data_IF_059609852927
#
_entry.id   IF_059609852927
#
_cell.length_a   1.000
_cell.length_b   1.000
_cell.length_c   1.000
_cell.angle_alpha   90.00
_cell.angle_beta   90.00
_cell.angle_gamma   90.00
#
_symmetry.space_group_name_H-M   'P 1'
#
loop_
_entity.id
_entity.type
_entity.pdbx_description
1 polymer ?
#
# COMPACT_ATOMS: atom_id res chain seq x y z
N UNK A 1 46.49 63.19 1.19
CA UNK A 1 45.17 63.56 1.61
C UNK A 1 43.87 63.22 0.99
N UNK A 2 42.91 63.06 1.53
CA UNK A 2 41.45 62.81 0.99
C UNK A 2 40.75 61.70 0.34
N UNK A 3 41.04 60.66 0.46
CA UNK A 3 40.02 59.30 0.88
C UNK A 3 38.80 59.23 -0.23
N UNK A 4 38.34 58.16 -0.72
CA UNK A 4 37.27 57.38 -1.00
C UNK A 4 36.62 57.71 -2.86
N UNK A 5 36.03 56.48 -2.92
CA UNK A 5 35.88 54.93 -2.59
C UNK A 5 35.55 54.53 -3.95
N UNK A 6 35.95 52.79 -3.93
CA UNK A 6 35.86 51.61 -4.60
C UNK A 6 34.36 51.69 -5.56
N UNK A 7 34.15 51.08 -6.82
CA UNK A 7 33.54 49.76 -7.25
C UNK A 7 33.31 49.66 -8.70
N UNK A 8 33.49 48.66 -9.29
CA UNK A 8 33.57 47.84 -10.47
C UNK A 8 32.18 47.58 -11.22
N UNK A 9 31.88 47.37 -12.82
CA UNK A 9 31.66 46.34 -13.26
C UNK A 9 30.72 46.32 -14.47
N UNK A 10 30.69 46.49 -15.56
CA UNK A 10 30.42 45.97 -16.56
C UNK A 10 28.83 46.27 -17.16
N UNK A 11 28.65 46.65 -18.28
CA UNK A 11 27.37 47.13 -19.29
C UNK A 11 27.94 46.72 -20.33
N UNK A 12 26.94 45.70 -21.22
CA UNK A 12 26.64 45.60 -22.14
C UNK A 12 26.68 46.20 -23.24
N UNK A 13 26.55 45.59 -24.46
CA UNK A 13 26.12 45.93 -26.00
C UNK A 13 27.17 44.81 -27.32
N UNK A 14 26.62 44.42 -27.92
CA UNK A 14 25.75 44.33 -29.55
C UNK A 14 26.13 42.67 -29.71
N UNK A 15 24.92 42.56 -29.85
CA UNK A 15 24.79 42.82 -31.90
C UNK A 15 23.65 41.77 -32.33
N UNK A 16 22.67 42.35 -33.15
CA UNK A 16 21.46 42.23 -33.89
C UNK A 16 22.26 41.26 -35.02
N UNK A 17 22.12 40.59 -35.60
CA UNK A 17 21.01 40.26 -37.38
C UNK A 17 21.09 38.82 -37.33
N UNK A 18 19.95 38.73 -37.94
CA UNK A 18 18.69 37.75 -39.23
C UNK A 18 19.36 36.24 -39.59
N UNK A 19 18.40 35.40 -39.66
CA UNK A 19 18.25 34.85 -40.74
C UNK A 19 16.36 34.59 -40.97
N UNK A 20 15.92 34.63 -41.82
CA UNK A 20 15.04 34.29 -42.57
C UNK A 20 14.72 32.62 -42.52
N UNK A 21 13.77 31.79 -42.39
CA UNK A 21 13.25 30.64 -42.97
C UNK A 21 12.05 29.77 -42.33
N UNK A 22 10.72 29.86 -43.60
CA UNK A 22 10.12 28.51 -43.03
C UNK A 22 9.37 28.36 -42.15
N UNK A 23 7.95 28.12 -42.23
CA UNK A 23 7.04 27.59 -42.10
C UNK A 23 6.78 26.68 -41.04
N UNK A 24 5.19 27.39 -40.36
CA UNK A 24 4.47 27.15 -39.49
C UNK A 24 4.82 25.43 -38.96
N UNK A 25 5.81 25.05 -38.52
CA UNK A 25 5.56 23.50 -37.77
C UNK A 25 4.10 23.64 -36.56
N UNK A 26 2.81 23.70 -36.59
CA UNK A 26 1.93 23.12 -35.47
C UNK A 26 3.26 22.37 -34.34
N UNK A 27 3.72 22.79 -33.80
CA UNK A 27 4.08 22.02 -32.42
C UNK A 27 2.36 21.59 -32.23
N UNK A 28 2.59 20.59 -32.73
CA UNK A 28 1.57 19.09 -31.82
C UNK A 28 2.17 19.11 -30.85
N UNK A 29 2.00 19.19 -29.25
CA UNK A 29 2.43 19.95 -28.17
C UNK A 29 2.48 18.20 -27.53
N UNK A 30 3.23 17.55 -27.97
CA UNK A 30 3.81 16.18 -27.73
C UNK A 30 2.73 16.16 -25.89
N UNK A 31 1.42 15.28 -26.52
CA UNK A 31 0.62 15.39 -24.79
C UNK A 31 1.24 14.53 -24.38
N UNK A 32 1.39 15.46 -22.81
CA UNK A 32 1.99 15.10 -21.58
C UNK A 32 1.55 13.36 -20.81
N UNK A 33 2.22 13.02 -20.33
CA UNK A 33 1.85 12.01 -19.83
C UNK A 33 1.01 12.22 -18.72
N UNK A 34 -0.52 12.00 -18.08
CA UNK A 34 -1.37 12.20 -17.58
C UNK A 34 -0.98 11.26 -16.21
N UNK A 35 -0.80 11.05 -15.26
CA UNK A 35 -1.08 9.76 -14.12
C UNK A 35 -1.93 10.27 -12.91
N UNK A 36 -2.46 9.43 -12.63
CA UNK A 36 -3.49 9.50 -11.64
C UNK A 36 -2.66 9.33 -10.31
N UNK A 37 -3.12 10.21 -9.24
CA UNK A 37 -2.12 10.17 -7.91
C UNK A 37 -3.04 8.89 -6.97
N UNK A 38 -2.39 8.20 -6.43
CA UNK A 38 -2.99 6.57 -5.50
C UNK A 38 -3.39 7.40 -4.16
N UNK A 39 -4.17 6.23 -3.40
CA UNK A 39 -5.02 6.53 -2.28
C UNK A 39 -3.97 5.81 -1.37
N UNK A 40 -3.21 6.80 -0.62
CA UNK A 40 -2.64 6.75 0.45
C UNK A 40 -3.46 6.73 1.85
N UNK A 41 -4.51 7.48 2.19
CA UNK A 41 -5.36 7.04 2.94
C UNK A 41 -5.63 5.74 3.65
N UNK A 42 -5.00 5.76 4.98
CA UNK A 42 -5.54 4.70 5.69
C UNK A 42 -3.97 3.74 5.52
N UNK A 43 -3.16 4.08 4.52
CA UNK A 43 -1.31 3.34 4.42
C UNK A 43 -0.72 3.46 5.59
N UNK A 44 0.06 2.49 6.17
CA UNK A 44 0.98 3.07 7.27
C UNK A 44 2.33 2.86 6.17
N UNK A 45 3.00 4.23 6.89
CA UNK A 45 4.20 5.00 5.93
C UNK A 45 5.32 4.00 5.18
N UNK A 46 5.12 2.98 6.19
CA UNK A 46 5.87 1.44 5.45
C UNK A 46 5.76 0.76 4.80
N UNK A 47 4.25 0.86 4.28
CA UNK A 47 3.70 -0.03 3.29
C UNK A 47 3.07 0.80 1.87
N UNK A 48 4.29 2.02 2.07
CA UNK A 48 3.17 3.74 1.13
C UNK A 48 4.13 3.57 0.15
N UNK A 49 4.94 2.59 -0.05
CA UNK A 49 5.83 2.59 -1.10
C UNK A 49 6.57 4.08 -1.46
N UNK A 50 6.18 5.03 -0.48
CA UNK A 50 6.82 6.23 -0.46
C UNK A 50 8.67 5.79 -0.04
N UNK A 51 9.40 6.42 -0.91
CA UNK A 51 11.05 6.16 -0.17
C UNK A 51 10.96 7.00 0.77
N UNK A 52 10.93 7.02 1.97
CA UNK A 52 11.85 8.05 2.77
C UNK A 52 12.90 7.31 3.65
N UNK A 53 13.86 9.08 3.43
CA UNK A 53 15.02 9.21 4.32
C UNK A 53 15.30 9.34 5.24
N UNK A 54 16.63 8.98 5.84
CA UNK A 54 17.03 9.07 7.30
C UNK A 54 17.26 10.64 7.85
N UNK A 55 17.18 11.93 6.41
CA UNK A 55 16.48 12.96 5.96
C UNK A 55 15.31 13.36 6.51
N UNK A 56 14.31 12.43 6.16
CA UNK A 56 12.85 12.67 6.05
C UNK A 56 12.52 12.96 4.53
N UNK A 57 13.51 12.96 3.71
CA UNK A 57 12.95 13.16 2.09
C UNK A 57 12.45 12.14 2.11
N UNK A 58 10.75 12.61 1.49
CA UNK A 58 9.65 11.16 0.88
C UNK A 58 9.72 11.81 -0.53
N UNK A 59 9.75 10.14 -1.31
CA UNK A 59 10.08 11.02 -2.41
C UNK A 59 8.95 9.25 -2.70
N UNK A 60 8.49 9.22 -4.40
CA UNK A 60 7.51 8.13 -5.12
C UNK A 60 8.07 8.29 -6.84
N UNK A 61 8.43 7.08 -7.51
CA UNK A 61 8.19 6.98 -8.26
C UNK A 61 7.05 6.32 -9.34
N UNK A 62 6.54 7.30 -10.21
CA UNK A 62 5.35 6.66 -11.10
C UNK A 62 5.66 6.59 -12.51
N UNK A 63 5.08 5.16 -12.82
CA UNK A 63 5.25 4.78 -14.31
C UNK A 63 4.18 4.76 -15.04
N UNK A 64 4.42 5.07 -16.37
CA UNK A 64 3.45 4.82 -17.38
C UNK A 64 4.24 3.91 -18.70
N UNK A 65 3.37 3.41 -19.73
CA UNK A 65 3.91 2.51 -20.74
C UNK A 65 5.02 3.77 -21.37
N UNK A 66 4.45 4.65 -20.99
CA UNK A 66 5.42 5.77 -21.92
C UNK A 66 6.66 6.78 -21.25
N UNK A 67 6.76 6.53 -19.75
CA UNK A 67 8.03 6.89 -19.34
C UNK A 67 7.69 7.03 -17.55
N UNK A 68 8.81 7.70 -17.03
CA UNK A 68 8.55 7.84 -15.55
C UNK A 68 8.62 8.95 -14.93
N UNK A 69 7.94 9.43 -13.71
CA UNK A 69 7.88 11.14 -13.07
C UNK A 69 8.00 10.31 -11.60
N UNK A 70 8.61 11.75 -10.61
CA UNK A 70 8.95 11.80 -9.46
C UNK A 70 7.88 12.44 -8.94
N UNK A 71 7.42 12.06 -7.64
CA UNK A 71 6.29 12.92 -6.71
C UNK A 71 6.99 13.23 -5.52
N UNK A 72 7.64 14.00 -5.06
CA UNK A 72 7.41 14.57 -3.49
C UNK A 72 6.19 14.84 -2.62
N UNK A 73 6.62 13.71 -1.20
CA UNK A 73 5.93 13.83 -0.25
C UNK A 73 6.43 14.67 0.96
N UNK A 74 5.16 15.69 1.75
CA UNK A 74 5.55 16.27 2.47
C UNK A 74 4.64 15.46 3.56
N UNK A 75 5.19 15.28 4.86
CA UNK A 75 4.36 14.11 5.47
C UNK A 75 4.56 15.53 7.09
N UNK A 76 3.18 15.33 7.16
CA UNK A 76 3.18 15.97 8.47
C UNK A 76 2.65 15.50 9.74
N UNK A 77 3.33 14.97 10.62
CA UNK A 77 2.70 14.84 11.93
C UNK A 77 2.64 15.52 12.71
N UNK A 78 1.54 15.01 13.76
CA UNK A 78 0.70 15.70 14.58
C UNK A 78 1.52 16.71 15.74
N UNK A 79 2.52 15.23 15.72
CA UNK A 79 3.24 15.29 17.28
C UNK A 79 4.78 15.89 17.16
N UNK A 80 4.80 16.38 15.74
CA UNK A 80 5.71 17.15 15.06
C UNK A 80 7.57 16.50 15.35
N UNK A 81 7.06 15.30 15.65
CA UNK A 81 8.28 14.41 15.30
C UNK A 81 8.52 13.83 13.98
N UNK A 82 10.03 14.35 13.45
CA UNK A 82 10.40 13.99 11.97
C UNK A 82 10.45 12.66 11.59
N UNK A 83 9.57 12.38 10.26
CA UNK A 83 9.59 10.93 10.09
C UNK A 83 10.74 10.48 9.29
N UNK A 84 11.16 9.11 9.80
CA UNK A 84 12.36 9.01 8.92
C UNK A 84 12.07 7.55 8.75
N UNK A 85 13.04 7.29 7.78
CA UNK A 85 12.93 5.40 7.52
C UNK A 85 12.90 4.69 8.71
N UNK A 86 13.92 5.09 9.79
CA UNK A 86 13.18 4.21 11.06
C UNK A 86 12.39 3.77 11.52
N UNK A 87 11.71 5.24 11.56
CA UNK A 87 10.26 5.44 12.21
C UNK A 87 8.69 5.21 11.64
N UNK A 88 9.25 5.34 10.74
CA UNK A 88 8.16 5.70 9.30
C UNK A 88 6.95 4.08 9.68
N UNK A 89 7.32 3.30 10.30
CA UNK A 89 6.19 2.05 10.37
C UNK A 89 5.40 1.94 11.50
N UNK A 90 5.69 3.10 12.75
CA UNK A 90 5.10 3.38 13.79
C UNK A 90 3.94 4.42 12.76
N UNK A 91 3.97 4.94 11.84
CA UNK A 91 3.02 5.95 11.42
C UNK A 91 2.06 5.75 10.19
N UNK A 92 0.52 5.74 10.48
CA UNK A 92 -0.63 5.92 9.70
C UNK A 92 -0.93 6.98 8.67
N UNK A 93 -1.59 6.88 7.79
CA UNK A 93 -1.66 8.02 6.63
C UNK A 93 -3.03 8.19 7.16
N UNK A 94 -3.70 9.42 7.58
CA UNK A 94 -4.64 10.21 8.01
C UNK A 94 -5.48 11.09 6.88
N UNK A 95 -4.81 11.38 6.11
CA UNK A 95 -5.15 12.60 5.15
C UNK A 95 -4.16 12.73 4.16
N UNK A 96 -4.41 13.38 2.80
CA UNK A 96 -3.80 13.24 1.60
C UNK A 96 -4.18 14.27 0.88
N UNK A 97 -3.40 15.05 0.64
CA UNK A 97 -3.53 16.85 -0.37
C UNK A 97 -2.68 16.42 -1.73
N UNK A 98 -3.15 16.19 -2.64
CA UNK A 98 -4.55 15.97 -3.69
C UNK A 98 -4.72 14.91 -3.15
N UNK A 99 -6.37 14.88 -3.39
CA UNK A 99 -7.14 13.69 -2.94
C UNK A 99 -6.84 12.22 -3.80
N UNK A 100 -6.76 11.24 -3.63
CA UNK A 100 -6.86 9.83 -4.47
C UNK A 100 -7.50 10.37 -5.99
N UNK A 101 -7.22 9.61 -7.11
CA UNK A 101 -7.47 10.14 -8.18
C UNK A 101 -7.34 11.44 -8.69
N UNK A 102 -6.59 12.16 -8.19
CA UNK A 102 -6.11 13.74 -8.75
C UNK A 102 -5.25 13.29 -10.29
N UNK A 103 -5.22 14.04 -11.17
CA UNK A 103 -4.31 13.46 -12.24
C UNK A 103 -3.69 14.89 -12.47
N UNK A 104 -2.28 14.52 -12.73
CA UNK A 104 -1.28 15.37 -12.67
C UNK A 104 -0.17 14.72 -14.09
N UNK A 105 0.61 15.71 -14.47
CA UNK A 105 1.52 15.31 -15.30
C UNK A 105 3.05 15.62 -15.56
N UNK A 106 4.26 15.33 -16.28
CA UNK A 106 5.74 15.53 -16.04
C UNK A 106 5.86 16.99 -16.23
N UNK A 107 6.38 17.40 -15.08
CA UNK A 107 7.10 18.74 -15.38
C UNK A 107 8.00 18.61 -16.78
N UNK A 108 7.94 19.90 -16.63
CA UNK A 108 8.69 20.39 -18.08
C UNK A 108 10.48 20.78 -17.56
N UNK A 109 10.94 20.51 -16.57
CA UNK A 109 12.27 20.08 -16.07
C UNK A 109 12.34 18.37 -15.87
N UNK A 110 13.36 18.20 -16.45
CA UNK A 110 13.44 16.74 -15.94
C UNK A 110 14.03 16.35 -14.07
N UNK A 111 14.22 17.19 -13.91
CA UNK A 111 14.91 17.55 -12.29
C UNK A 111 13.66 17.91 -11.31
N UNK A 112 12.79 18.13 -11.87
CA UNK A 112 11.38 18.13 -10.84
C UNK A 112 10.82 17.16 -10.60
N UNK A 113 10.30 17.78 -8.88
CA UNK A 113 9.12 16.06 -8.75
C UNK A 113 8.06 17.12 -9.70
N UNK A 114 7.20 15.95 -10.14
CA UNK A 114 6.13 16.38 -11.19
C UNK A 114 4.91 16.91 -10.31
N UNK A 115 4.81 16.61 -9.09
CA UNK A 115 3.69 16.55 -8.02
C UNK A 115 4.12 16.72 -6.75
N UNK A 116 3.78 17.54 -5.41
CA UNK A 116 3.83 17.75 -4.21
C UNK A 116 2.55 17.00 -3.64
N UNK A 117 2.98 16.05 -2.56
CA UNK A 117 1.73 15.51 -2.11
C UNK A 117 1.97 15.58 -0.44
N UNK A 118 0.87 16.38 0.17
CA UNK A 118 1.10 16.33 1.61
C UNK A 118 0.16 14.94 1.88
N UNK A 119 1.02 14.71 3.55
CA UNK A 119 -0.16 13.32 4.05
C UNK A 119 0.21 13.80 5.59
N UNK A 120 -1.26 13.90 6.36
CA UNK A 120 -0.99 13.96 7.86
C UNK A 120 -1.10 12.69 8.26
N UNK A 121 -0.42 12.06 9.28
CA UNK A 121 -0.31 11.23 9.62
C UNK A 121 -0.27 11.19 11.34
N UNK A 122 -0.60 9.98 11.44
CA UNK A 122 -1.26 9.77 13.14
C UNK A 122 -0.14 8.78 13.91
N UNK A 123 0.77 8.73 14.96
CA UNK A 123 1.20 7.50 15.33
C UNK A 123 0.26 5.94 15.64
N UNK A 124 0.76 5.20 15.72
CA UNK A 124 -0.32 4.29 15.96
C UNK A 124 0.56 3.40 17.35
N UNK A 125 -0.50 3.48 18.69
CA UNK A 125 -0.13 2.96 19.60
C UNK A 125 0.38 1.78 19.94
N UNK A 126 1.53 1.52 20.45
CA UNK A 126 2.25 0.19 20.89
C UNK A 126 1.66 -1.09 21.45
N UNK A 127 -0.01 -1.70 21.16
CA UNK A 127 0.02 -2.68 20.69
C UNK A 127 0.15 -3.35 20.09
N UNK A 128 0.88 -2.95 19.00
CA UNK A 128 1.17 -3.94 17.61
C UNK A 128 2.64 -3.90 17.07
N UNK A 129 3.77 -3.48 17.94
CA UNK A 129 4.81 -3.96 17.97
C UNK A 129 6.03 -4.14 18.82
N UNK A 130 6.19 -5.93 18.80
CA UNK A 130 7.33 -6.23 20.01
C UNK A 130 7.89 -6.78 18.81
N UNK A 131 8.97 -6.39 18.27
CA UNK A 131 10.20 -6.79 17.73
C UNK A 131 11.25 -6.70 18.91
N UNK A 132 11.41 -7.68 19.58
CA UNK A 132 12.68 -7.58 20.32
C UNK A 132 13.52 -8.67 19.70
N UNK A 133 14.83 -7.60 19.27
CA UNK A 133 16.02 -8.12 18.57
C UNK A 133 17.25 -8.84 19.78
N UNK A 134 17.00 -9.91 19.32
CA UNK A 134 18.32 -10.67 20.20
C UNK A 134 18.92 -11.34 20.15
N UNK A 135 19.82 -11.27 19.33
CA UNK A 135 21.26 -11.93 19.53
C UNK A 135 21.64 -12.99 20.50
N UNK A 136 22.07 -14.08 20.88
CA UNK A 136 23.47 -14.72 21.28
C UNK A 136 22.77 -16.17 21.42
N UNK A 137 23.53 -16.93 21.18
CA UNK A 137 23.92 -18.75 21.24
C UNK A 137 24.04 -18.86 22.23
N UNK A 138 24.06 -20.28 22.99
CA UNK A 138 24.96 -21.16 23.36
C UNK A 138 24.63 -20.86 24.85
N UNK A 139 24.23 -22.31 25.53
CA UNK A 139 24.71 -23.63 26.45
C UNK A 139 23.52 -23.67 27.49
N UNK A 140 23.50 -25.08 27.95
CA UNK A 140 23.28 -25.45 29.03
C UNK A 140 22.37 -25.63 30.30
N UNK A 141 21.07 -26.80 30.37
CA UNK A 141 20.64 -27.74 30.96
C UNK A 141 20.35 -27.22 32.65
N UNK A 142 19.21 -28.24 32.86
CA UNK A 142 18.56 -28.32 34.42
C UNK A 142 17.84 -27.89 35.15
N UNK A 143 16.56 -28.39 35.18
CA UNK A 143 15.91 -29.29 36.35
C UNK A 143 15.32 -28.24 37.66
N UNK A 144 13.88 -28.32 37.73
CA UNK A 144 13.19 -29.04 38.95
C UNK A 144 11.68 -28.05 38.88
N UNK A 145 11.31 -28.85 38.67
CA UNK A 145 9.63 -28.92 39.60
C UNK A 145 9.37 -28.07 40.80
N UNK A 146 8.27 -27.44 40.66
CA UNK A 146 7.07 -27.83 41.79
C UNK A 146 6.50 -26.81 41.81
N UNK A 147 4.82 -26.92 41.32
CA UNK A 147 3.40 -27.70 41.59
C UNK A 147 2.88 -26.75 42.83
N UNK A 148 1.48 -26.26 42.05
CA UNK A 148 0.13 -26.17 43.13
C UNK A 148 0.12 -24.49 43.85
N UNK A 149 -1.09 -23.76 44.16
CA UNK A 149 -2.62 -24.43 43.98
C UNK A 149 -3.56 -23.31 44.16
N UNK A 150 -4.52 -22.95 43.24
CA UNK A 150 -5.70 -23.09 44.06
C UNK A 150 -6.36 -22.19 45.00
N UNK A 151 -7.07 -21.00 45.13
CA UNK A 151 -8.87 -20.90 45.47
C UNK A 151 -9.18 -19.51 45.56
N UNK A 152 -10.34 -19.04 45.51
CA UNK A 152 -11.14 -19.24 45.01
C UNK A 152 -12.33 -18.27 45.30
N UNK A 153 -13.21 -17.79 44.55
CA UNK A 153 -14.49 -16.95 44.53
C UNK A 153 -15.04 -16.37 45.95
N UNK A 154 -15.41 -15.59 45.63
CA UNK A 154 -17.03 -15.24 46.30
C UNK A 154 -17.76 -14.01 46.11
N UNK A 155 -18.88 -13.81 45.37
CA UNK A 155 -19.89 -13.29 44.50
C UNK A 155 -20.50 -12.12 45.47
N UNK A 156 -20.82 -10.82 45.25
CA UNK A 156 -22.17 -10.20 45.77
C UNK A 156 -22.49 -9.08 44.87
N UNK A 157 -24.10 -8.64 45.00
CA UNK A 157 -24.53 -8.20 44.52
C UNK A 157 -24.90 -6.90 43.80
N UNK A 158 -25.27 -6.30 43.20
CA UNK A 158 -25.20 -4.84 42.54
C UNK A 158 -26.76 -4.23 42.70
N UNK A 159 -26.78 -3.09 43.49
CA UNK A 159 -27.93 -2.30 42.10
C UNK A 159 -27.35 -0.92 41.96
N UNK A 160 -27.21 -0.96 40.43
CA UNK A 160 -28.87 -0.61 39.69
C UNK A 160 -28.58 1.50 39.83
N UNK A 161 -27.56 2.04 38.68
CA UNK A 161 -28.15 3.31 38.06
C UNK A 161 -27.67 3.71 36.91
N UNK A 162 -28.28 3.34 35.80
CA UNK A 162 -27.97 4.77 34.43
C UNK A 162 -26.83 4.76 34.13
N UNK A 163 -26.06 4.09 32.97
CA UNK A 163 -25.39 4.99 31.78
C UNK A 163 -25.64 5.27 30.58
N UNK A 164 -25.89 5.97 30.21
CA UNK A 164 -26.56 6.04 28.60
C UNK A 164 -25.12 5.44 27.76
N UNK A 165 -25.21 4.30 27.00
CA UNK A 165 -24.05 3.80 25.87
C UNK A 165 -23.73 4.77 25.04
N UNK A 166 -22.72 5.69 25.55
CA UNK A 166 -21.62 6.01 24.18
C UNK A 166 -21.27 5.02 23.88
N UNK A 167 -21.75 5.09 22.52
CA UNK A 167 -20.81 4.72 21.44
C UNK A 167 -19.46 4.93 21.20
N UNK A 168 -18.86 3.47 22.17
CA UNK A 168 -17.16 3.20 22.30
C UNK A 168 -16.71 3.05 21.07
N UNK A 169 -16.56 4.04 20.12
CA UNK A 169 -15.48 3.55 18.85
C UNK A 169 -14.07 2.98 18.89
N UNK A 170 -14.61 1.44 19.08
CA UNK A 170 -13.35 0.44 19.36
C UNK A 170 -12.78 0.61 17.79
N UNK A 171 -11.45 1.51 18.33
CA UNK A 171 -10.48 1.52 17.06
C UNK A 171 -10.60 -0.16 17.03
N UNK A 172 -10.53 -0.67 15.97
CA UNK A 172 -10.33 -2.01 15.46
C UNK A 172 -8.83 -1.86 15.03
N UNK A 173 -8.20 -2.89 15.49
CA UNK A 173 -6.94 -3.19 15.69
C UNK A 173 -6.98 -3.81 14.35
N UNK A 174 -5.41 -3.43 13.59
CA UNK A 174 -5.29 -3.85 12.08
C UNK A 174 -5.72 -5.50 12.07
N UNK A 175 -6.07 -6.06 11.04
CA UNK A 175 -6.36 -7.38 11.13
C UNK A 175 -4.78 -7.66 10.38
N UNK A 176 -4.39 -7.31 8.94
CA UNK A 176 -2.85 -7.23 8.23
C UNK A 176 -2.27 -6.50 9.02
N UNK A 177 -1.00 -6.54 7.74
CA UNK A 177 0.41 -5.47 8.49
C UNK A 177 1.41 -6.42 7.48
N UNK A 178 2.87 -5.48 7.56
CA UNK A 178 3.71 -5.76 6.76
C UNK A 178 4.26 -7.39 6.79
N UNK A 179 4.28 -7.76 8.21
CA UNK A 179 5.24 -8.61 8.24
C UNK A 179 4.30 -10.01 7.76
N UNK A 180 3.31 -10.31 7.88
CA UNK A 180 2.28 -10.98 7.44
C UNK A 180 2.42 -10.70 5.95
N UNK A 181 2.36 -9.77 5.06
CA UNK A 181 2.51 -9.54 3.87
C UNK A 181 4.29 -10.04 3.37
N UNK A 182 4.84 -9.87 4.14
CA UNK A 182 6.48 -10.17 3.87
C UNK A 182 6.14 -12.28 4.07
N UNK A 183 5.63 -12.80 5.04
CA UNK A 183 5.44 -14.09 5.30
C UNK A 183 4.29 -14.45 4.52
N UNK A 184 3.81 -14.12 3.80
CA UNK A 184 2.91 -14.59 2.39
C UNK A 184 3.57 -14.58 1.16
N UNK A 185 4.36 -13.53 1.24
CA UNK A 185 4.67 -13.12 -0.12
C UNK A 185 6.20 -14.64 -0.11
N UNK A 186 6.71 -14.63 1.22
CA UNK A 186 7.47 -15.86 0.96
C UNK A 186 7.01 -17.31 0.61
N UNK A 187 6.06 -16.81 1.13
CA UNK A 187 4.90 -18.49 0.91
C UNK A 187 4.60 -18.53 -0.75
N UNK A 188 3.99 -17.64 -0.84
CA UNK A 188 3.72 -17.36 -2.64
C UNK A 188 4.66 -17.75 -3.33
N UNK A 189 6.19 -17.78 -3.05
CA UNK A 189 7.34 -17.59 -4.08
C UNK A 189 7.40 -19.59 -3.81
N UNK A 190 7.51 -20.05 -2.47
CA UNK A 190 7.81 -21.56 -2.63
C UNK A 190 6.73 -21.99 -3.18
N UNK A 191 5.20 -21.97 -2.75
CA UNK A 191 3.77 -22.60 -3.58
C UNK A 191 4.01 -22.29 -4.43
N UNK A 192 4.65 -21.62 -5.35
CA UNK A 192 4.73 -21.60 -6.74
C UNK A 192 5.59 -22.65 -7.73
N UNK A 193 6.21 -22.99 -6.73
CA UNK A 193 7.22 -23.97 -7.44
C UNK A 193 6.76 -25.24 -6.77
N UNK A 194 6.60 -25.70 -6.24
CA UNK A 194 5.66 -27.03 -5.85
C UNK A 194 4.30 -27.49 -6.73
N UNK A 195 3.33 -26.05 -7.11
CA UNK A 195 2.48 -26.06 -8.20
C UNK A 195 3.37 -26.05 -9.98
N UNK A 196 4.60 -26.51 -9.76
CA UNK A 196 4.94 -26.20 -10.86
C UNK A 196 4.74 -25.26 -12.15
N UNK A 197 4.68 -23.91 -11.27
CA UNK A 197 3.94 -22.70 -11.93
C UNK A 197 4.77 -21.91 -11.98
N UNK A 198 4.95 -20.57 -12.62
CA UNK A 198 5.89 -19.46 -12.42
C UNK A 198 5.52 -18.47 -11.72
N UNK A 199 6.54 -18.28 -10.62
CA UNK A 199 6.04 -17.14 -9.99
C UNK A 199 5.23 -16.60 -10.04
N UNK A 200 4.05 -16.42 -8.96
CA UNK A 200 3.27 -15.75 -8.88
C UNK A 200 3.69 -14.21 -8.22
N UNK A 201 2.87 -13.29 -9.23
CA UNK A 201 3.04 -12.01 -9.03
C UNK A 201 2.19 -11.41 -8.06
N UNK A 202 2.51 -10.72 -7.43
CA UNK A 202 2.02 -9.40 -5.87
C UNK A 202 1.41 -8.39 -6.61
N UNK A 203 0.43 -7.99 -6.80
CA UNK A 203 -0.22 -6.50 -6.72
C UNK A 203 -0.24 -5.53 -6.01
N UNK A 204 0.47 -4.46 -5.62
CA UNK A 204 0.59 -3.47 -4.82
C UNK A 204 0.36 -2.36 -5.47
N UNK A 205 -0.16 -1.63 -4.14
CA UNK A 205 -0.56 0.01 -4.59
C UNK A 205 0.46 0.49 -5.40
N UNK A 206 0.75 0.89 -6.45
CA UNK A 206 1.26 1.61 -7.73
C UNK A 206 2.21 0.80 -7.93
N UNK A 207 2.04 -0.51 -8.00
CA UNK A 207 3.16 -1.75 -8.87
C UNK A 207 1.64 -2.48 -8.97
N UNK A 208 0.69 -2.33 -10.56
CA UNK A 208 -0.29 -2.86 -10.49
C UNK A 208 0.28 -4.18 -12.09
N UNK A 209 -0.47 -5.03 -11.29
CA UNK A 209 -0.50 -6.39 -11.69
C UNK A 209 -2.03 -6.58 -12.80
N UNK A 210 -1.26 -6.31 -14.15
CA UNK A 210 -2.47 -6.94 -15.00
C UNK A 210 -3.10 -8.76 -14.70
N UNK A 211 -4.32 -8.70 -14.72
CA UNK A 211 -4.58 -10.28 -14.81
C UNK A 211 -5.72 -9.75 -16.00
N UNK A 212 -5.23 -10.63 -17.20
CA UNK A 212 -6.53 -10.07 -18.41
C UNK A 212 -7.31 -8.99 -18.74
N UNK A 213 -6.67 -7.97 -18.48
CA UNK A 213 -7.38 -6.53 -18.27
C UNK A 213 -7.86 -5.92 -17.03
N UNK A 214 -7.46 -6.63 -16.02
CA UNK A 214 -8.02 -6.26 -14.72
C UNK A 214 -6.60 -5.74 -13.94
N UNK A 215 -6.21 -4.21 -13.63
CA UNK A 215 -5.49 -3.41 -12.97
C UNK A 215 -5.81 -4.03 -11.53
N UNK A 216 -4.52 -4.78 -10.69
CA UNK A 216 -4.56 -5.02 -9.26
C UNK A 216 -3.52 -4.44 -8.71
N UNK A 217 -3.72 -3.85 -7.36
CA UNK A 217 -4.96 -3.81 -6.45
C UNK A 217 -5.99 -2.57 -6.92
N UNK A 218 -5.94 -1.66 -7.92
CA UNK A 218 -6.57 -0.37 -8.28
C UNK A 218 -7.94 -0.84 -8.70
N UNK A 219 -8.42 -1.62 -9.46
CA UNK A 219 -10.04 -1.80 -9.68
C UNK A 219 -10.10 -2.67 -9.17
N UNK A 220 -9.78 -2.79 -7.76
CA UNK A 220 -10.70 -3.80 -6.64
C UNK A 220 -11.34 -2.37 -6.04
N UNK A 221 -13.27 -2.73 -6.28
CA UNK A 221 -14.06 -1.36 -5.50
C UNK A 221 -14.36 -0.34 -6.65
N UNK A 222 -13.55 -0.24 -7.81
CA UNK A 222 -14.23 0.60 -8.84
C UNK A 222 -14.70 -0.75 -9.91
N UNK A 223 -14.28 -2.25 -9.76
CA UNK A 223 -14.98 -2.92 -11.14
C UNK A 223 -16.12 -3.54 -10.79
N UNK A 224 -17.29 -4.59 -11.17
CA UNK A 224 -17.91 -5.35 -10.44
C UNK A 224 -17.41 -6.70 -10.12
N UNK A 225 -17.31 -7.48 -9.11
CA UNK A 225 -17.15 -8.97 -8.33
C UNK A 225 -18.41 -9.70 -8.25
N UNK A 226 -18.10 -10.54 -8.55
CA UNK A 226 -19.19 -11.66 -8.00
C UNK A 226 -18.09 -12.74 -7.05
N UNK A 227 -18.93 -13.54 -5.66
CA UNK A 227 -18.29 -14.55 -5.65
C UNK A 227 -19.49 -16.16 -5.40
N UNK A 228 -19.10 -17.13 -5.68
CA UNK A 228 -20.30 -18.10 -6.18
C UNK A 228 -21.40 -17.43 -6.49
N UNK A 229 -21.00 -17.14 -8.10
CA UNK A 229 -22.23 -16.32 -8.65
C UNK A 229 -23.17 -15.47 -7.83
N UNK A 230 -22.79 -14.99 -7.23
CA UNK A 230 -23.26 -13.68 -5.85
C UNK A 230 -23.03 -12.37 -5.92
N UNK A 231 -23.43 -11.25 -6.41
CA UNK A 231 -22.54 -9.97 -6.24
C UNK A 231 -22.13 -9.68 -5.01
N UNK A 232 -21.14 -9.32 -4.80
CA UNK A 232 -20.40 -8.42 -3.56
C UNK A 232 -19.84 -6.84 -4.08
N UNK A 233 -19.68 -6.75 -2.31
CA UNK A 233 -18.58 -5.39 -3.06
C UNK A 233 -17.60 -5.53 -2.67
N UNK A 234 -16.08 -5.23 -3.15
CA UNK A 234 -14.87 -5.44 -2.46
C UNK A 234 -13.64 -3.85 -2.29
N UNK A 235 -13.41 -4.12 -1.57
CA UNK A 235 -12.06 -2.50 -1.03
C UNK A 235 -11.08 -3.71 -1.07
N UNK A 236 -9.71 -2.84 -1.62
CA UNK A 236 -8.62 -3.09 -1.30
C UNK A 236 -8.12 -2.34 0.13
N UNK A 237 -7.72 -2.89 1.09
CA UNK A 237 -7.14 -2.51 2.62
C UNK A 237 -5.56 -3.10 2.90
N UNK A 238 -4.80 -2.48 3.21
CA UNK A 238 -3.47 -2.97 3.52
C UNK A 238 -3.41 -3.23 4.52
N UNK A 239 -4.17 -2.83 5.60
CA UNK A 239 -4.31 -2.50 7.07
C UNK A 239 -5.47 -3.80 7.39
N UNK A 240 -6.37 -4.32 6.56
CA UNK A 240 -7.43 -5.24 6.08
C UNK A 240 -8.54 -4.95 7.37
N UNK A 241 -8.60 -3.71 6.90
CA UNK A 241 -10.10 -2.84 7.95
C UNK A 241 -10.81 -2.33 6.78
N UNK A 242 -11.91 -2.79 6.04
CA UNK A 242 -12.56 -2.32 5.50
C UNK A 242 -14.31 -1.99 5.65
N UNK A 243 -15.27 -1.93 5.05
CA UNK A 243 -16.74 -1.39 5.20
C UNK A 243 -17.14 -2.59 3.78
N UNK A 244 -16.88 -3.58 3.20
CA UNK A 244 -17.27 -4.32 2.21
C UNK A 244 -17.48 -5.82 2.49
N UNK A 245 -18.02 -6.43 1.40
CA UNK A 245 -18.29 -7.78 1.68
C UNK A 245 -16.88 -8.74 1.89
N UNK A 246 -16.22 -7.73 1.28
CA UNK A 246 -14.74 -8.59 1.78
C UNK A 246 -13.24 -7.45 1.35
N UNK A 247 -12.96 -7.38 2.05
CA UNK A 247 -11.43 -6.54 2.59
C UNK A 247 -10.35 -7.39 1.47
N UNK A 248 -9.77 -6.93 0.61
CA UNK A 248 -8.81 -7.42 0.02
C UNK A 248 -7.48 -7.08 1.43
N UNK A 249 -6.37 -7.87 1.36
CA UNK A 249 -5.40 -7.63 1.91
C UNK A 249 -4.10 -7.72 1.16
N UNK A 250 -4.63 -8.67 0.43
CA UNK A 250 -2.75 -8.94 -0.63
C UNK A 250 -3.60 -9.44 -1.87
N UNK A 251 -2.79 -9.28 -3.12
CA UNK A 251 -2.95 -10.07 -4.56
C UNK A 251 -2.42 -10.64 -5.60
N UNK A 252 -2.61 -12.29 -5.72
CA UNK A 252 -0.84 -12.57 -6.11
C UNK A 252 -2.23 -13.42 -7.66
N UNK A 253 -1.29 -12.80 -8.82
CA UNK A 253 -1.46 -13.31 -9.97
C UNK A 253 -0.51 -14.01 -10.80
N UNK A 254 -0.48 -15.75 -11.68
CA UNK A 254 -0.02 -16.21 -12.16
C UNK A 254 -0.77 -16.48 -13.45
N UNK A 255 -0.27 -15.61 -14.77
CA UNK A 255 -0.44 -16.27 -16.12
C UNK A 255 0.50 -17.42 -16.85
N UNK A 256 -0.54 -18.04 -17.11
CA UNK A 256 1.12 -19.25 -18.24
C UNK A 256 1.31 -18.58 -19.40
N UNK A 257 2.90 -18.60 -19.92
CA UNK A 257 3.26 -18.06 -20.98
C UNK A 257 3.08 -18.78 -22.16
N UNK A 258 2.49 -19.90 -21.90
CA UNK A 258 2.21 -20.84 -22.96
C UNK A 258 0.20 -20.84 -23.16
N UNK A 259 -0.03 -20.17 -22.51
CA UNK A 259 -1.80 -20.86 -22.39
C UNK A 259 -2.51 -19.30 -22.15
N UNK A 260 -3.21 -18.95 -22.97
CA UNK A 260 -4.36 -17.98 -22.19
C UNK A 260 -4.62 -17.79 -21.01
N UNK A 261 -4.67 -18.59 -20.08
CA UNK A 261 -5.04 -18.96 -18.80
C UNK A 261 -3.86 -18.65 -17.50
N UNK A 262 -5.05 -18.78 -16.41
CA UNK A 262 -3.86 -17.90 -15.83
C UNK A 262 -4.91 -18.44 -14.11
N UNK A 263 -4.44 -17.44 -13.18
CA UNK A 263 -4.89 -17.41 -11.78
C UNK A 263 -4.86 -16.78 -10.58
N UNK A 264 -5.62 -16.03 -10.54
CA UNK A 264 -5.67 -14.99 -9.47
C UNK A 264 -6.45 -15.21 -8.40
N UNK A 265 -5.71 -14.76 -7.26
CA UNK A 265 -5.71 -15.56 -5.96
C UNK A 265 -5.91 -13.79 -5.07
N UNK A 266 -6.67 -13.74 -4.50
CA UNK A 266 -7.36 -12.73 -3.30
C UNK A 266 -7.40 -13.00 -2.22
N UNK A 267 -6.70 -12.61 -1.02
CA UNK A 267 -6.29 -12.66 0.30
C UNK A 267 -7.10 -12.07 0.84
N UNK A 268 -8.12 -11.86 1.92
CA UNK A 268 -9.42 -11.47 2.05
C UNK A 268 -9.76 -11.78 3.33
N UNK A 269 -10.36 -10.87 3.79
CA UNK A 269 -11.27 -10.37 5.28
C UNK A 269 -12.58 -10.50 5.16
N UNK A 270 -13.74 -11.92 5.11
CA UNK A 270 -15.38 -11.23 5.09
C UNK A 270 -15.45 -11.46 6.62
N UNK A 271 -16.10 -10.37 7.19
CA UNK A 271 -16.35 -10.28 8.47
C UNK A 271 -15.23 -10.13 9.63
N UNK A 272 -13.87 -9.57 8.92
CA UNK A 272 -13.20 -9.95 10.01
C UNK A 272 -12.52 -11.54 9.87
N UNK A 273 -12.58 -12.49 9.24
CA UNK A 273 -12.05 -14.10 9.12
C UNK A 273 -11.54 -13.71 8.03
N UNK A 274 -10.46 -14.31 7.48
CA UNK A 274 -9.81 -15.05 6.66
C UNK A 274 -10.08 -16.11 5.77
N UNK A 275 -10.34 -15.26 4.67
CA UNK A 275 -10.83 -16.13 3.31
C UNK A 275 -9.84 -15.77 2.25
N UNK A 276 -9.42 -17.20 1.27
CA UNK A 276 -8.63 -16.81 -0.58
C UNK A 276 -9.94 -17.43 -1.23
N UNK A 277 -9.98 -16.34 -2.28
CA UNK A 277 -10.65 -16.30 -3.67
C UNK A 277 -9.65 -16.46 -4.77
N UNK A 278 -10.08 -17.25 -5.27
CA UNK A 278 -9.59 -18.10 -6.89
C UNK A 278 -10.46 -17.15 -7.67
N UNK A 279 -9.77 -17.18 -8.52
CA UNK A 279 -10.65 -17.34 -10.50
C UNK A 279 -9.93 -17.30 -11.27
N UNK A 280 -9.98 -18.08 -12.27
CA UNK A 280 -9.45 -18.54 -13.53
C UNK A 280 -9.46 -17.61 -14.69
N UNK A 281 -10.81 -16.67 -14.42
CA UNK A 281 -11.58 -15.93 -15.73
C UNK A 281 -10.76 -15.12 -16.63
N UNK A 282 -10.42 -15.52 -18.31
CA UNK A 282 -9.50 -15.11 -18.63
C UNK A 282 -10.85 -14.26 -19.86
N UNK A 283 -11.88 -14.30 -20.05
CA UNK A 283 -12.97 -13.63 -20.76
C UNK A 283 -14.00 -13.36 -20.24
N UNK A 284 -14.29 -11.88 -20.79
CA UNK A 284 -15.81 -11.04 -20.19
C UNK A 284 -16.87 -12.08 -20.21
N UNK A 285 -17.51 -11.75 -18.85
CA UNK A 285 -18.89 -13.02 -19.01
C UNK A 285 -20.33 -12.20 -19.45
N UNK A 286 -21.70 -12.35 -19.16
CA UNK A 286 -22.36 -11.32 -19.37
C UNK A 286 -23.13 -10.68 -18.87
N UNK A 287 -22.70 -10.84 -17.80
CA UNK A 287 -23.28 -9.50 -16.16
C UNK A 287 -22.04 -8.56 -16.31
N UNK A 288 -21.38 -8.75 -17.09
CA UNK A 288 -20.03 -7.54 -16.82
C UNK A 288 -19.03 -8.06 -15.88
N UNK A 289 -19.01 -8.75 -14.92
CA UNK A 289 -18.61 -9.17 -13.34
C UNK A 289 -17.47 -9.79 -13.55
N UNK A 290 -16.23 -10.15 -12.84
CA UNK A 290 -15.12 -10.68 -12.80
C UNK A 290 -15.82 -11.73 -11.56
N UNK A 291 -15.76 -12.96 -11.90
CA UNK A 291 -16.24 -14.33 -10.91
C UNK A 291 -15.18 -14.98 -9.91
N UNK A 292 -15.41 -14.66 -8.89
CA UNK A 292 -14.45 -15.51 -7.86
C UNK A 292 -15.16 -17.03 -7.07
N UNK A 293 -14.38 -17.61 -6.87
CA UNK A 293 -14.90 -18.71 -5.69
C UNK A 293 -13.97 -18.95 -4.79
N UNK A 294 -14.62 -19.25 -3.44
CA UNK A 294 -13.39 -20.24 -2.27
C UNK A 294 -12.39 -20.41 -3.47
N UNK A 295 -11.14 -20.66 -2.74
CA UNK A 295 -9.77 -21.66 -3.16
C UNK A 295 -10.57 -22.71 -2.44
N UNK A 296 -10.05 -23.90 -3.02
CA UNK A 296 -10.51 -25.17 -2.32
C UNK A 296 -8.54 -26.10 -2.13
N UNK A 297 -7.64 -24.84 -2.38
CA UNK A 297 -6.37 -24.64 -1.70
C UNK A 297 -5.42 -25.17 -0.89
N UNK A 298 -5.77 -26.10 0.33
CA UNK A 298 -5.88 -25.96 1.32
C UNK A 298 -4.60 -25.47 1.86
N UNK A 299 -3.68 -25.70 1.19
CA UNK A 299 -2.01 -25.17 1.93
C UNK A 299 -1.98 -23.26 1.50
N UNK A 300 -2.92 -22.67 0.63
CA UNK A 300 -2.74 -21.09 1.01
C UNK A 300 -4.20 -20.92 1.86
N UNK A 301 -5.32 -21.79 2.21
CA UNK A 301 -6.38 -21.91 3.24
C UNK A 301 -5.28 -21.63 4.66
N UNK A 302 -4.62 -22.69 4.68
CA UNK A 302 -3.65 -22.61 6.03
C UNK A 302 -2.88 -21.75 6.26
N UNK A 303 -2.49 -21.13 5.52
CA UNK A 303 -1.25 -20.02 5.93
C UNK A 303 -1.61 -18.77 5.92
N UNK A 304 -3.07 -18.85 4.85
CA UNK A 304 -3.26 -17.54 5.29
C UNK A 304 -4.13 -17.06 6.65
N UNK A 305 -5.17 -18.30 7.30
CA UNK A 305 -5.59 -18.54 8.04
C UNK A 305 -4.47 -18.69 9.46
N UNK A 306 -3.21 -19.35 9.68
CA UNK A 306 -2.53 -18.76 10.13
C UNK A 306 -1.75 -17.77 10.45
N UNK A 307 -1.60 -16.85 9.45
CA UNK A 307 -1.18 -15.35 10.04
C UNK A 307 -1.77 -14.58 10.44
N UNK A 308 -3.36 -15.25 10.97
CA UNK A 308 -4.41 -14.43 11.60
C UNK A 308 -4.87 -14.86 12.82
N UNK A 309 -4.03 -15.97 12.86
CA UNK A 309 -4.38 -16.71 14.52
C UNK A 309 -3.93 -16.07 15.50
#
# INVERSE_FOLDING_TARGET
MKRKVFILSLIMLFCMMIFTGCKGKNETKAKSDEYTLKDYKGVNLKNSYINISDSGEAEETYKSSKGEVKVRFIIENEDGQAITKDNMGDYKIIDQKPEAGSKFSSSESKFDYAEEVKLKVKKVSVSDSSEKDKSKESTAEASTSSTSTTNSETKKEIPEESKVESKESTTKSALWNNQKDTELAGFMQNWSATMNQQPYLQGKVGQDIDFFGLSLPSDIGVVGFSVNDQPVSMVFSPDGIGNADYVVAATYRYISGVKNSGWLYLFCYQNGQPVVLVTGQNQGMPDGRIHFKYTENQDLINEFSALNS
#
